data_IF_430216089110
#
_entry.id   IF_430216089110
#
_cell.length_a   1.000
_cell.length_b   1.000
_cell.length_c   1.000
_cell.angle_alpha   90.00
_cell.angle_beta   90.00
_cell.angle_gamma   90.00
#
_symmetry.space_group_name_H-M   'P 1'
#
loop_
_entity.id
_entity.type
_entity.pdbx_description
1 polymer ?
#
# COMPACT_ATOMS: atom_id res chain seq x y z
N UNK A 1 -8.65 -0.76 -2.39
CA UNK A 1 -8.03 -1.68 -3.71
C UNK A 1 -6.62 -1.02 -3.39
N UNK A 2 -5.99 -2.33 -3.52
CA UNK A 2 -4.72 -2.65 -3.28
C UNK A 2 -4.27 -2.15 -4.45
N UNK A 3 -2.83 -1.56 -4.98
CA UNK A 3 -1.77 -1.22 -6.04
C UNK A 3 -0.21 -1.46 -6.03
N UNK A 4 -0.04 -2.20 -6.45
CA UNK A 4 1.67 -1.83 -6.94
C UNK A 4 2.13 -0.58 -6.77
N UNK A 5 2.94 0.38 -6.38
CA UNK A 5 3.60 1.49 -6.85
C UNK A 5 5.01 1.57 -7.00
N UNK A 6 5.65 -0.04 -6.70
CA UNK A 6 7.32 0.04 -6.87
C UNK A 6 7.90 0.69 -7.83
N UNK A 7 6.67 0.31 -9.16
CA UNK A 7 7.42 1.25 -10.46
C UNK A 7 7.48 2.99 -10.06
N UNK A 8 6.78 3.16 -9.30
CA UNK A 8 6.49 4.56 -9.18
C UNK A 8 7.62 5.41 -8.52
N UNK A 9 8.13 4.27 -7.62
CA UNK A 9 9.24 4.84 -6.50
C UNK A 9 10.58 4.39 -6.68
N UNK A 10 10.57 3.63 -8.02
CA UNK A 10 12.02 3.20 -8.68
C UNK A 10 13.11 3.88 -8.40
N UNK A 11 12.52 5.59 -8.46
CA UNK A 11 13.74 6.38 -8.88
C UNK A 11 13.45 7.21 -7.60
N UNK A 12 13.03 7.00 -6.43
CA UNK A 12 12.85 7.90 -5.37
C UNK A 12 14.24 8.26 -4.78
N UNK A 13 14.29 9.40 -4.46
CA UNK A 13 15.06 10.16 -3.55
C UNK A 13 15.14 10.00 -2.36
N UNK A 14 14.38 8.94 -1.64
CA UNK A 14 14.14 8.25 -0.80
C UNK A 14 14.83 7.28 -0.34
N UNK A 15 16.47 7.29 0.34
CA UNK A 15 17.12 6.19 0.98
C UNK A 15 16.32 5.43 1.90
N UNK A 16 15.61 5.46 2.68
CA UNK A 16 14.60 4.42 3.23
C UNK A 16 14.05 3.17 2.07
N UNK A 17 13.30 3.70 1.06
CA UNK A 17 12.59 2.74 0.16
C UNK A 17 13.39 2.58 -0.95
N UNK A 18 14.39 3.36 -1.05
CA UNK A 18 15.12 2.84 -2.47
C UNK A 18 16.22 1.95 -1.89
N UNK A 19 16.64 1.56 -0.68
CA UNK A 19 17.23 0.42 0.17
C UNK A 19 16.40 -0.43 -0.19
N UNK A 20 14.99 -0.34 0.20
CA UNK A 20 14.29 -1.48 0.08
C UNK A 20 13.60 -2.64 -1.18
N UNK A 21 13.79 -1.23 -2.19
CA UNK A 21 13.82 -1.92 -3.74
C UNK A 21 14.58 -2.16 -4.01
N UNK A 22 15.94 -2.00 -3.62
CA UNK A 22 17.33 -2.37 -4.25
C UNK A 22 17.58 -4.17 -3.40
N UNK A 23 17.29 -4.17 -2.41
CA UNK A 23 16.93 -5.44 -1.71
C UNK A 23 16.04 -6.77 -2.09
N UNK A 24 15.17 -6.07 -3.20
CA UNK A 24 14.30 -6.84 -3.80
C UNK A 24 12.98 -6.74 -3.25
N UNK A 25 12.81 -5.89 -2.53
CA UNK A 25 11.18 -5.29 -1.68
C UNK A 25 10.20 -4.85 -3.16
N UNK A 26 8.64 -4.84 -2.30
CA UNK A 26 7.73 -4.87 -3.09
C UNK A 26 7.15 -3.40 -2.33
N UNK A 27 6.47 -2.48 -2.72
CA UNK A 27 5.73 -1.25 -2.58
C UNK A 27 4.29 -1.47 -2.89
N UNK A 28 3.77 -1.66 -1.61
CA UNK A 28 2.41 -1.87 -1.67
C UNK A 28 1.59 -0.40 -1.24
N UNK A 29 0.50 -0.45 -1.97
CA UNK A 29 -0.56 0.73 -1.69
C UNK A 29 -1.82 0.64 -1.45
N UNK A 30 -2.87 1.24 -0.42
CA UNK A 30 -4.15 1.29 -0.33
C UNK A 30 -4.49 2.98 -0.53
N UNK A 31 -5.69 3.18 -0.98
CA UNK A 31 -6.45 4.04 -0.26
C UNK A 31 -7.61 4.19 0.40
N UNK A 32 -7.12 4.87 1.42
CA UNK A 32 -8.42 4.97 2.29
C UNK A 32 -9.58 6.09 1.87
N UNK A 33 -10.63 6.23 1.59
CA UNK A 33 -11.29 7.66 1.39
C UNK A 33 -11.75 8.00 3.06
N UNK A 34 -11.39 9.34 2.99
CA UNK A 34 -12.18 10.26 3.42
C UNK A 34 -11.48 10.67 5.12
N UNK A 35 -10.00 9.98 5.06
CA UNK A 35 -9.67 9.97 6.39
C UNK A 35 -7.97 10.77 6.45
N UNK A 36 -8.21 11.81 5.36
CA UNK A 36 -6.85 12.47 4.73
C UNK A 36 -6.72 13.52 6.24
N UNK A 37 -5.35 13.97 6.70
CA UNK A 37 -5.13 14.30 7.86
C UNK A 37 -5.61 13.27 9.21
N UNK A 38 -6.14 12.31 9.16
CA UNK A 38 -6.57 11.58 11.11
C UNK A 38 -5.29 11.11 10.73
N UNK A 39 -4.72 10.33 10.22
CA UNK A 39 -3.63 9.23 10.57
C UNK A 39 -2.25 10.33 11.29
N UNK A 40 -2.41 11.17 10.68
CA UNK A 40 -1.17 12.47 11.40
C UNK A 40 -1.83 12.89 12.89
N UNK A 41 -3.31 13.21 12.83
CA UNK A 41 -3.79 13.84 13.94
C UNK A 41 -3.91 12.50 14.86
N UNK A 42 -3.79 11.86 14.81
CA UNK A 42 -4.17 10.08 15.95
C UNK A 42 -2.58 9.74 15.68
N UNK A 43 -1.78 10.20 16.45
CA UNK A 43 -0.62 9.28 16.57
C UNK A 43 -1.19 8.03 17.60
N UNK A 44 -2.23 7.85 18.18
CA UNK A 44 -2.46 6.98 18.95
C UNK A 44 -2.70 5.78 18.15
N UNK A 45 -3.50 5.84 17.00
CA UNK A 45 -3.89 4.83 15.87
C UNK A 45 -2.56 4.97 14.91
N UNK A 46 -2.07 5.40 14.91
CA UNK A 46 -0.54 5.64 13.70
C UNK A 46 0.30 4.36 14.36
N UNK A 47 0.44 4.68 16.20
CA UNK A 47 1.33 3.54 16.30
C UNK A 47 0.96 2.46 16.54
N UNK A 48 -0.31 2.21 16.75
CA UNK A 48 -1.45 0.63 16.86
C UNK A 48 -1.23 -0.13 15.34
N UNK A 49 -1.22 1.15 14.46
CA UNK A 49 -1.52 0.52 13.33
C UNK A 49 -0.10 -0.16 12.57
N UNK A 50 1.22 0.85 13.36
CA UNK A 50 3.07 0.38 13.04
C UNK A 50 3.14 -0.75 14.02
N UNK A 51 2.96 -1.42 15.41
CA UNK A 51 3.12 -2.37 16.06
C UNK A 51 2.43 -3.36 15.42
N UNK A 52 1.06 -3.41 15.23
CA UNK A 52 0.58 -4.44 14.31
C UNK A 52 0.84 -5.00 13.05
N UNK A 53 1.71 -4.01 12.07
CA UNK A 53 2.46 -3.90 11.06
C UNK A 53 3.53 -4.62 11.15
N UNK A 54 4.11 -4.33 12.34
CA UNK A 54 5.92 -5.31 12.91
C UNK A 54 5.46 -6.31 13.91
N UNK A 55 4.40 -6.47 14.30
CA UNK A 55 4.26 -7.52 15.17
C UNK A 55 3.38 -8.62 14.07
N UNK A 56 2.63 -8.81 13.26
CA UNK A 56 1.65 -9.73 12.29
C UNK A 56 2.37 -9.15 10.92
N UNK A 57 2.89 -8.55 10.57
CA UNK A 57 3.37 -9.09 8.80
C UNK A 57 5.22 -8.54 9.37
N UNK A 58 5.84 -8.38 9.95
CA UNK A 58 7.14 -8.05 10.26
C UNK A 58 7.84 -7.33 9.30
N UNK A 59 6.44 -6.19 9.05
CA UNK A 59 7.57 -5.11 8.05
C UNK A 59 7.93 -4.15 8.95
N UNK A 60 8.95 -3.42 8.56
CA UNK A 60 9.14 -1.96 9.38
C UNK A 60 8.55 -0.86 9.39
N UNK A 61 7.48 -1.27 8.86
CA UNK A 61 6.09 0.47 9.31
C UNK A 61 5.47 0.34 7.88
N UNK A 62 4.63 1.69 7.76
CA UNK A 62 3.86 2.17 6.71
C UNK A 62 4.53 4.00 6.33
N UNK A 63 3.91 4.51 5.69
CA UNK A 63 3.79 5.70 4.94
C UNK A 63 2.92 6.09 4.46
N UNK A 64 2.09 7.11 4.63
CA UNK A 64 1.40 7.66 4.52
C UNK A 64 1.63 9.30 3.91
N UNK A 65 0.47 9.46 2.62
CA UNK A 65 0.99 10.64 1.71
C UNK A 65 0.25 11.66 2.19
N UNK A 66 -0.23 11.97 3.53
CA UNK A 66 -0.12 13.26 4.65
C UNK A 66 0.88 13.54 5.01
N UNK A 67 1.90 12.84 5.40
CA UNK A 67 2.99 12.38 6.54
C UNK A 67 4.35 12.97 4.82
N UNK A 68 4.05 13.27 3.55
CA UNK A 68 4.72 13.50 3.00
C UNK A 68 4.81 15.36 2.46
N UNK A 69 6.10 16.11 2.29
CA UNK A 69 7.32 15.20 1.51
C UNK A 69 8.37 14.98 2.89
N UNK A 70 7.91 14.16 4.05
CA UNK A 70 8.87 13.99 4.67
C UNK A 70 9.43 12.41 4.68
N UNK A 71 10.49 11.75 5.00
CA UNK A 71 10.92 10.34 4.47
C UNK A 71 11.87 10.83 3.19
N UNK A 72 12.25 11.70 2.69
CA UNK A 72 13.29 11.97 0.79
C UNK A 72 12.04 11.27 0.21
N UNK A 73 10.46 11.43 0.22
CA UNK A 73 9.74 11.27 -0.93
C UNK A 73 9.21 12.74 -1.63
N UNK A 74 9.66 13.35 -2.54
CA UNK A 74 9.57 14.63 -3.08
C UNK A 74 7.25 14.45 -3.13
N UNK A 75 7.43 16.20 -3.44
CA UNK A 75 5.79 16.43 -3.22
C UNK A 75 5.75 15.89 -5.29
N UNK A 76 6.60 15.88 -6.12
CA UNK A 76 6.46 15.35 -7.16
C UNK A 76 5.66 13.48 -7.00
N UNK A 77 6.26 13.21 -6.54
CA UNK A 77 6.27 11.52 -6.07
C UNK A 77 4.77 11.21 -5.27
N UNK A 78 4.26 12.06 -4.26
CA UNK A 78 3.49 12.60 -3.92
C UNK A 78 2.35 12.75 -5.34
N UNK A 79 2.07 13.50 -5.76
CA UNK A 79 1.28 13.64 -6.58
C UNK A 79 1.11 12.41 -7.48
N UNK A 80 2.10 12.33 -8.05
CA UNK A 80 2.39 11.08 -8.73
C UNK A 80 1.59 9.29 -8.17
N UNK A 81 2.04 9.23 -6.98
CA UNK A 81 1.25 8.68 -6.05
C UNK A 81 -0.77 8.37 -5.94
N UNK A 82 -1.03 9.94 -5.73
CA UNK A 82 -2.35 10.42 -5.59
C UNK A 82 -3.22 9.57 -6.89
N UNK A 83 -2.40 10.60 -8.13
CA UNK A 83 -2.99 10.28 -9.57
C UNK A 83 -3.21 8.58 -9.79
N UNK A 84 -2.22 8.05 -9.56
CA UNK A 84 -2.00 6.45 -9.61
C UNK A 84 -3.34 5.41 -8.99
N UNK A 85 -3.72 6.13 -7.52
CA UNK A 85 -4.92 6.30 -6.59
C UNK A 85 -6.28 7.01 -7.03
N UNK A 86 -5.80 8.40 -7.56
CA UNK A 86 -7.61 8.71 -8.14
C UNK A 86 -7.99 9.50 -6.70
N UNK A 87 -6.87 9.47 -5.85
CA UNK A 87 -7.17 10.24 -4.74
C UNK A 87 -7.68 11.59 -4.71
N UNK A 88 -8.80 12.26 -3.66
CA UNK A 88 -9.13 13.42 -3.69
C UNK A 88 -8.34 13.93 -2.82
N UNK A 89 -8.41 15.07 -2.46
CA UNK A 89 -7.65 16.02 -1.30
C UNK A 89 -8.56 15.47 0.07
N UNK A 90 -9.47 14.74 0.34
CA UNK A 90 -9.81 14.21 1.52
C UNK A 90 -9.63 12.75 2.01
N UNK A 91 -8.83 11.84 0.27
CA UNK A 91 -8.39 10.58 0.53
C UNK A 91 -7.28 10.79 1.22
N UNK A 92 -6.48 9.43 1.76
CA UNK A 92 -4.81 9.04 1.78
C UNK A 92 -5.16 7.90 1.60
N UNK A 93 -3.41 7.82 1.13
CA UNK A 93 -2.62 6.35 0.52
C UNK A 93 -2.07 6.53 1.41
N UNK A 94 -1.86 5.07 1.64
CA UNK A 94 -1.11 4.26 2.76
C UNK A 94 -0.29 3.47 1.80
N UNK A 95 0.64 3.22 2.23
CA UNK A 95 1.88 2.60 1.66
C UNK A 95 3.02 1.66 2.56
N UNK A 96 3.50 0.64 1.64
CA UNK A 96 4.49 -0.51 2.88
C UNK A 96 5.07 -0.91 2.07
N UNK A 97 6.54 -0.94 1.90
CA UNK A 97 7.82 -1.10 1.27
C UNK A 97 8.36 -2.14 2.08
N UNK A 98 8.56 -3.38 1.94
CA UNK A 98 8.57 -4.65 2.28
C UNK A 98 8.57 -6.06 1.28
N UNK A 99 8.91 -7.38 1.53
CA UNK A 99 9.09 -8.53 1.19
C UNK A 99 7.15 -8.85 0.77
N UNK A 100 7.44 -9.22 -0.49
CA UNK A 100 5.43 -8.95 -1.07
C UNK A 100 4.88 -9.78 -0.38
N UNK A 101 5.39 -11.05 0.66
CA UNK A 101 4.78 -11.57 1.59
C UNK A 101 4.11 -10.87 2.67
N UNK A 102 5.04 -10.32 3.30
CA UNK A 102 4.93 -8.91 4.77
C UNK A 102 4.09 -8.13 3.97
N UNK A 103 4.13 -7.18 2.55
CA UNK A 103 3.47 -6.29 2.40
C UNK A 103 2.34 -6.36 1.74
N UNK A 104 1.84 -7.39 1.66
CA UNK A 104 0.35 -8.01 1.58
C UNK A 104 -0.23 -8.32 2.36
N UNK A 105 0.68 -8.93 3.49
CA UNK A 105 0.05 -8.88 5.18
C UNK A 105 -0.45 -7.83 5.71
N UNK A 106 0.78 -6.44 5.65
CA UNK A 106 0.35 -5.31 5.99
C UNK A 106 -0.69 -4.55 5.53
N UNK A 107 -0.70 -4.34 4.29
CA UNK A 107 -2.01 -3.74 4.24
C UNK A 107 -3.46 -4.19 4.29
N UNK A 108 -3.20 -5.78 4.26
CA UNK A 108 -4.52 -6.02 4.93
C UNK A 108 -4.89 -5.88 6.22
N UNK A 109 -4.25 -5.52 7.19
CA UNK A 109 -4.08 -4.89 8.57
C UNK A 109 -4.65 -4.06 8.69
N UNK A 110 -4.17 -2.92 8.01
CA UNK A 110 -4.32 -1.67 7.86
C UNK A 110 -5.92 -1.91 6.65
N UNK A 111 -6.23 -2.26 6.26
CA UNK A 111 -7.39 -2.49 5.76
C UNK A 111 -8.76 -2.86 6.63
N UNK A 112 -8.03 -3.78 7.43
CA UNK A 112 -8.70 -4.28 9.06
C UNK A 112 -8.85 -3.35 10.09
N UNK A 113 -7.73 -2.70 10.60
CA UNK A 113 -7.55 -1.75 11.44
C UNK A 113 -8.45 -0.40 11.21
N UNK A 114 -8.46 -0.22 9.67
CA UNK A 114 -9.36 1.12 9.58
C UNK A 114 -10.77 1.00 9.22
N UNK A 115 -11.10 -0.81 8.82
CA UNK A 115 -12.62 -1.00 9.41
C UNK A 115 -13.10 -0.69 10.59
N UNK A 116 -12.09 -0.94 11.42
CA UNK A 116 -12.93 -1.26 12.81
C UNK A 116 -12.94 0.22 13.39
N UNK A 117 -11.98 1.02 12.89
CA UNK A 117 -12.37 2.18 13.52
C UNK A 117 -13.62 3.29 13.31
N UNK A 118 -14.09 3.45 13.95
CA UNK A 118 -15.56 3.95 14.12
C UNK A 118 -15.72 5.14 13.19
N UNK A 119 -15.05 5.74 11.75
CA UNK A 119 -15.61 6.81 10.92
C UNK A 119 -16.43 7.06 10.91
N UNK A 120 -17.20 8.01 10.49
CA UNK A 120 -18.78 8.15 10.04
C UNK A 120 -19.12 7.83 8.68
N UNK A 121 -19.30 6.92 8.11
CA UNK A 121 -19.16 5.75 7.31
C UNK A 121 -20.08 6.69 6.31
N UNK A 122 -19.32 7.17 5.44
CA UNK A 122 -20.26 7.42 4.11
C UNK A 122 -19.44 6.56 2.95
N UNK A 123 -19.70 5.30 3.11
CA UNK A 123 -19.84 4.28 2.23
C UNK A 123 -19.17 4.23 1.27
N UNK A 124 -18.07 3.08 1.10
CA UNK A 124 -17.91 2.00 0.54
C UNK A 124 -17.65 0.81 0.70
N UNK A 125 -18.33 0.04 0.22
CA UNK A 125 -18.53 -1.51 -0.43
C UNK A 125 -17.69 -1.99 -1.50
N UNK A 126 -16.41 -1.94 -0.76
CA UNK A 126 -15.16 -2.92 -1.90
C UNK A 126 -15.49 -4.11 -1.40
N UNK A 127 -16.08 -4.97 -2.20
CA UNK A 127 -16.06 -6.52 -2.43
C UNK A 127 -14.65 -6.88 -2.98
N UNK A 128 -13.52 -7.01 -2.25
CA UNK A 128 -12.82 -7.80 -2.68
C UNK A 128 -12.88 -9.27 -2.81
N UNK A 129 -12.86 -9.50 -3.91
CA UNK A 129 -13.43 -10.90 -4.38
C UNK A 129 -12.24 -11.17 -4.82
N UNK A 130 -11.81 -12.20 -3.48
CA UNK A 130 -10.78 -13.36 -3.49
C UNK A 130 -10.28 -14.09 -4.68
N UNK A 131 -9.00 -13.36 -5.57
CA UNK A 131 -9.05 -13.91 -6.88
C UNK A 131 -7.13 -14.76 -6.31
N UNK A 132 -7.51 -15.92 -5.70
CA UNK A 132 -7.00 -16.92 -6.02
C UNK A 132 -6.86 -17.26 -6.86
N UNK A 133 -5.41 -16.26 -7.78
CA UNK A 133 -4.72 -17.56 -9.00
C UNK A 133 -3.60 -18.09 -8.72
N UNK A 134 -3.84 -19.55 -8.53
CA UNK A 134 -2.65 -20.45 -8.68
C UNK A 134 -1.41 -20.51 -10.18
N UNK A 135 -0.24 -20.41 -9.94
CA UNK A 135 0.26 -20.35 -11.10
C UNK A 135 -0.23 -21.59 -12.39
N UNK A 136 -0.68 -21.49 -13.23
CA UNK A 136 -1.12 -22.31 -14.00
C UNK A 136 -0.11 -23.05 -14.75
N UNK A 137 0.26 -24.09 -14.71
CA UNK A 137 1.65 -24.77 -15.44
C UNK A 137 1.08 -24.69 -17.10
N UNK A 138 2.46 -24.34 -17.53
CA UNK A 138 2.39 -24.46 -19.17
C UNK A 138 2.65 -25.68 -19.76
N UNK A 139 1.77 -25.98 -20.67
CA UNK A 139 1.92 -27.13 -21.21
C UNK A 139 2.27 -26.70 -22.74
N UNK A 140 3.18 -26.62 -23.51
CA UNK A 140 3.35 -26.21 -24.40
C UNK A 140 2.71 -27.79 -25.83
N UNK A 141 1.81 -27.34 -26.68
CA UNK A 141 1.63 -28.73 -27.26
C UNK A 141 1.26 -27.40 -29.07
N UNK A 142 2.00 -27.44 -29.76
CA UNK A 142 1.99 -27.03 -31.09
C UNK A 142 1.25 -28.01 -31.51
N UNK A 143 0.50 -28.14 -32.64
CA UNK A 143 -0.30 -28.07 -33.65
C UNK A 143 -0.29 -28.16 -34.82
N UNK A 144 0.99 -28.91 -35.80
CA UNK A 144 1.28 -28.78 -37.01
C UNK A 144 -0.02 -29.13 -37.99
N UNK A 145 -0.66 -28.39 -38.64
CA UNK A 145 -1.35 -28.39 -39.54
C UNK A 145 -0.94 -30.01 -41.06
N UNK A 146 -1.91 -30.41 -40.99
CA UNK A 146 -2.16 -31.29 -42.24
C UNK A 146 -2.94 -32.12 -42.65
#
# INVERSE_FOLDING_TARGET
MVKNITNLLKKTESNLIGNLIVKGSVVLGIKIAGISGLLVKDVKLSNKIQSEISKKAGAGGFISTDELPHYGITAGEKIAIEKEFSCSKKDVVVFVAAEKSKAEKAVELISEIMKNQKIPKKTVKTKVKKSVKKPSKTKKKIKKKK
#
